data_IF_310517737199
#
_entry.id   IF_310517737199
#
_cell.length_a   1.000
_cell.length_b   1.000
_cell.length_c   1.000
_cell.angle_alpha   90.00
_cell.angle_beta   90.00
_cell.angle_gamma   90.00
#
_symmetry.space_group_name_H-M   'P 1'
#
loop_
_entity.id
_entity.type
_entity.pdbx_description
1 polymer ?
#
# COMPACT_ATOMS: atom_id res chain seq x y z
N UNK A 1 -16.23 4.21 -20.53
CA UNK A 1 -15.48 4.01 -19.15
C UNK A 1 -14.29 4.37 -19.18
N UNK A 2 -14.36 5.09 -18.28
CA UNK A 2 -12.54 6.03 -18.19
C UNK A 2 -11.66 4.72 -17.45
N UNK A 3 -10.88 4.87 -18.15
CA UNK A 3 -9.69 3.88 -17.37
C UNK A 3 -9.26 4.87 -15.98
N UNK A 4 -8.84 3.35 -14.61
CA UNK A 4 -7.95 4.11 -13.77
C UNK A 4 -6.69 4.38 -14.27
N UNK A 5 -6.18 5.60 -13.20
CA UNK A 5 -4.77 6.16 -13.50
C UNK A 5 -3.97 5.43 -12.75
N UNK A 6 -2.94 4.20 -13.33
CA UNK A 6 -2.37 3.77 -12.91
C UNK A 6 -0.94 4.14 -12.49
N UNK A 7 -0.80 4.19 -10.84
CA UNK A 7 0.96 4.21 -11.02
C UNK A 7 1.99 3.46 -10.11
N UNK A 8 2.69 3.58 -10.36
CA UNK A 8 4.04 2.60 -10.02
C UNK A 8 4.51 2.82 -8.62
N UNK A 9 4.61 1.95 -7.89
CA UNK A 9 4.54 2.23 -6.56
C UNK A 9 5.94 0.64 -6.40
N UNK A 10 6.95 1.01 -5.60
CA UNK A 10 8.49 -0.24 -5.07
C UNK A 10 7.53 -0.53 -4.55
N UNK A 11 8.12 -2.24 -5.23
CA UNK A 11 7.89 -3.18 -4.19
C UNK A 11 9.01 -3.27 -3.45
N UNK A 12 8.56 -4.15 -1.98
CA UNK A 12 9.82 -4.26 -0.79
C UNK A 12 10.44 -5.78 -1.34
N UNK A 13 10.76 -5.92 -2.77
CA UNK A 13 11.68 -7.06 -3.22
C UNK A 13 12.69 -6.79 -3.83
N UNK A 14 14.04 -7.66 -3.51
CA UNK A 14 14.86 -7.44 -4.78
C UNK A 14 14.94 -7.59 -6.26
N UNK A 15 13.82 -7.59 -6.61
CA UNK A 15 13.90 -7.92 -8.19
C UNK A 15 13.20 -6.83 -8.71
N UNK A 16 13.26 -5.93 -8.78
CA UNK A 16 12.67 -4.73 -9.33
C UNK A 16 11.26 -4.38 -9.66
N UNK A 17 10.22 -5.11 -9.52
CA UNK A 17 8.86 -5.71 -9.61
C UNK A 17 8.43 -4.72 -8.98
N UNK A 18 7.57 -4.30 -9.58
CA UNK A 18 6.99 -2.56 -9.20
C UNK A 18 5.48 -3.27 -8.94
N UNK A 19 4.85 -2.55 -7.45
CA UNK A 19 3.25 -3.01 -7.82
C UNK A 19 2.61 -1.58 -8.18
N UNK A 20 1.31 -1.86 -9.00
CA UNK A 20 0.78 -0.88 -9.40
C UNK A 20 -0.29 -0.77 -8.74
N UNK A 21 -0.26 0.58 -8.21
CA UNK A 21 -1.74 1.06 -7.35
C UNK A 21 -2.48 2.22 -8.46
N UNK A 22 -4.11 1.44 -8.66
CA UNK A 22 -4.67 2.42 -9.76
C UNK A 22 -5.82 2.71 -8.78
N UNK A 23 -5.82 4.14 -9.51
CA UNK A 23 -6.59 5.48 -8.53
C UNK A 23 -8.15 5.25 -10.12
N UNK A 24 -9.61 4.49 -9.44
CA UNK A 24 -9.97 4.42 -10.13
C UNK A 24 -10.74 5.96 -10.19
N UNK A 25 -11.44 6.13 -11.96
CA UNK A 25 -12.52 7.45 -11.92
C UNK A 25 -13.25 7.58 -10.72
N UNK A 26 -13.45 8.99 -10.55
CA UNK A 26 -14.11 9.32 -9.36
C UNK A 26 -16.20 9.14 -9.34
N UNK A 27 -16.65 8.85 -10.40
CA UNK A 27 -17.58 8.43 -10.83
C UNK A 27 -17.78 6.98 -10.42
N UNK A 28 -16.60 5.88 -11.16
CA UNK A 28 -16.67 4.63 -11.53
C UNK A 28 -16.58 4.55 -9.73
N UNK A 29 -15.77 4.99 -9.00
CA UNK A 29 -15.60 4.80 -7.55
C UNK A 29 -16.90 5.49 -6.70
N UNK A 30 -17.34 6.15 -6.79
CA UNK A 30 -18.00 6.68 -6.39
C UNK A 30 -20.02 5.72 -6.37
N UNK A 31 -20.04 5.69 -7.66
CA UNK A 31 -20.56 4.12 -7.83
C UNK A 31 -21.05 3.27 -7.11
N UNK A 32 -19.61 2.20 -6.64
CA UNK A 32 -18.98 1.09 -6.25
C UNK A 32 -19.44 1.54 -4.66
N UNK A 33 -19.21 2.63 -4.27
CA UNK A 33 -18.67 3.12 -2.46
C UNK A 33 -20.91 3.04 -2.36
N UNK A 34 -21.63 3.79 -3.18
CA UNK A 34 -22.86 4.00 -3.32
C UNK A 34 -23.70 2.64 -2.97
N UNK A 35 -23.50 1.87 -4.29
CA UNK A 35 -24.03 0.49 -3.90
C UNK A 35 -24.03 -0.26 -3.03
N UNK A 36 -22.54 -0.48 -2.51
CA UNK A 36 -22.36 -1.26 -1.30
C UNK A 36 -22.97 -0.54 0.18
N UNK A 37 -23.03 0.74 -0.11
CA UNK A 37 -23.52 1.63 0.82
C UNK A 37 -25.01 1.00 0.82
N UNK A 38 -25.87 1.25 -0.22
CA UNK A 38 -27.24 0.98 -0.58
C UNK A 38 -27.55 -0.45 -0.15
N UNK A 39 -26.96 -1.02 -0.33
CA UNK A 39 -27.44 -2.90 -0.33
C UNK A 39 -26.56 -3.59 0.88
N UNK A 40 -26.22 -2.81 2.04
CA UNK A 40 -25.73 -3.09 3.19
C UNK A 40 -24.38 -4.10 2.63
N UNK A 41 -23.90 -3.97 1.58
CA UNK A 41 -22.56 -5.12 1.47
C UNK A 41 -21.66 -5.08 2.69
N UNK A 42 -21.20 -4.16 3.06
CA UNK A 42 -19.89 -3.51 4.11
C UNK A 42 -19.87 -4.24 5.08
N UNK A 43 -21.52 -4.35 6.23
CA UNK A 43 -22.07 -4.49 7.21
C UNK A 43 -22.07 -6.00 7.14
N UNK A 44 -22.46 -6.71 6.00
CA UNK A 44 -22.71 -8.17 5.63
C UNK A 44 -21.10 -8.96 5.64
N UNK A 45 -20.46 -8.21 4.86
CA UNK A 45 -18.60 -8.75 5.07
C UNK A 45 -18.30 -8.98 6.14
N UNK A 46 -18.27 -7.61 7.03
CA UNK A 46 -18.31 -8.04 8.30
C UNK A 46 -18.47 -8.42 9.36
N UNK A 47 -20.10 -8.94 9.21
CA UNK A 47 -20.36 -9.84 10.29
C UNK A 47 -19.95 -11.41 9.50
N UNK A 48 -19.86 -11.24 8.20
CA UNK A 48 -19.06 -12.37 7.71
C UNK A 48 -17.58 -12.68 8.08
N UNK A 49 -16.94 -12.04 7.89
CA UNK A 49 -15.47 -11.88 8.68
C UNK A 49 -15.11 -11.79 10.12
N UNK A 50 -15.90 -11.39 10.71
CA UNK A 50 -15.68 -10.71 12.26
C UNK A 50 -15.18 -12.09 13.12
N UNK A 51 -15.49 -12.97 13.26
CA UNK A 51 -15.31 -14.12 13.97
C UNK A 51 -14.32 -15.23 13.11
N UNK A 52 -13.40 -15.02 12.36
CA UNK A 52 -12.61 -15.67 11.52
C UNK A 52 -10.91 -15.75 12.45
N UNK A 53 -10.82 -16.86 12.86
CA UNK A 53 -9.82 -16.67 14.19
C UNK A 53 -8.34 -17.34 13.31
N UNK A 54 -8.24 -17.26 11.97
CA UNK A 54 -7.57 -17.42 11.44
C UNK A 54 -6.58 -16.19 10.29
N UNK A 55 -7.42 -15.04 10.03
CA UNK A 55 -7.07 -13.61 9.92
C UNK A 55 -6.36 -13.07 10.52
N UNK A 56 -5.64 -12.11 10.53
CA UNK A 56 -4.62 -11.26 11.32
C UNK A 56 -4.84 -9.05 10.54
N UNK A 57 -5.48 -10.32 9.26
CA UNK A 57 -5.82 -8.73 8.27
C UNK A 57 -7.32 -8.12 8.41
N UNK A 58 -7.87 -8.40 9.70
CA UNK A 58 -9.58 -8.25 9.46
C UNK A 58 -9.83 -6.87 8.72
N UNK A 59 -11.39 -6.95 8.56
CA UNK A 59 -12.12 -5.50 8.15
C UNK A 59 -12.10 -4.04 9.15
N UNK A 60 -12.44 -4.71 10.29
CA UNK A 60 -12.91 -3.78 11.05
C UNK A 60 -11.19 -4.28 12.51
N UNK A 61 -10.83 -2.53 12.50
CA UNK A 61 -10.13 -2.56 13.78
C UNK A 61 -10.78 -3.18 15.52
N UNK A 62 -10.15 -3.14 16.49
CA UNK A 62 -10.75 -3.15 18.26
C UNK A 62 -11.45 -1.71 18.48
N UNK A 63 -11.45 -1.02 17.97
CA UNK A 63 -12.75 0.19 17.99
C UNK A 63 -13.67 0.38 16.98
N UNK A 64 -13.54 -0.66 16.34
CA UNK A 64 -15.28 -1.07 15.18
C UNK A 64 -14.60 0.11 14.11
N UNK A 65 -13.50 0.57 13.29
CA UNK A 65 -13.39 1.43 12.51
C UNK A 65 -12.80 0.46 11.45
N UNK A 66 -12.67 0.80 10.27
CA UNK A 66 -12.02 0.21 9.00
C UNK A 66 -10.82 0.26 8.70
N UNK A 67 -9.87 -0.80 9.01
CA UNK A 67 -8.14 -0.72 8.70
C UNK A 67 -8.07 -1.02 7.39
N UNK A 68 -6.68 0.18 7.14
CA UNK A 68 -5.76 -0.36 6.11
C UNK A 68 -4.76 -1.41 7.05
N UNK A 69 -4.32 -2.08 5.19
CA UNK A 69 -2.86 -3.30 5.65
C UNK A 69 -1.96 -2.08 6.57
N UNK A 70 -1.84 -1.25 7.23
CA UNK A 70 -0.50 -0.65 7.56
C UNK A 70 -0.36 -1.86 8.86
N UNK A 71 0.67 -2.43 8.92
CA UNK A 71 1.45 -3.11 10.18
C UNK A 71 2.17 -1.76 11.39
N UNK A 72 1.97 -1.93 12.37
CA UNK A 72 2.46 -1.44 13.04
C UNK A 72 3.17 -1.88 13.94
N UNK A 73 4.78 -1.47 14.06
CA UNK A 73 5.49 -2.56 15.17
C UNK A 73 5.73 -1.92 16.65
N UNK A 74 4.71 -2.66 17.51
CA UNK A 74 4.18 -2.23 18.75
C UNK A 74 5.18 -1.17 19.67
N UNK A 75 3.63 -0.41 20.46
CA UNK A 75 3.58 0.26 21.32
C UNK A 75 3.40 1.93 20.81
N UNK A 76 4.07 2.14 19.19
CA UNK A 76 4.16 3.47 18.96
C UNK A 76 2.80 3.72 18.36
N UNK A 77 1.41 3.40 18.76
CA UNK A 77 0.41 3.89 18.45
C UNK A 77 0.63 5.18 19.28
N UNK A 78 0.04 6.47 18.47
CA UNK A 78 -0.13 7.70 19.20
C UNK A 78 -1.03 7.61 20.19
N UNK A 79 -0.65 7.82 21.83
CA UNK A 79 -1.43 8.71 22.63
C UNK A 79 -2.99 7.34 22.50
N UNK A 80 -3.02 6.47 22.37
CA UNK A 80 -4.51 5.92 22.77
C UNK A 80 -4.54 4.33 22.99
N UNK A 81 -5.60 4.05 24.52
CA UNK A 81 -5.88 2.37 24.57
C UNK A 81 -6.29 1.39 23.13
N UNK A 82 -6.06 1.75 22.50
CA UNK A 82 -6.57 1.03 21.26
C UNK A 82 -5.66 0.00 20.41
N UNK A 83 -5.33 -1.11 20.80
CA UNK A 83 -5.10 -1.74 20.42
C UNK A 83 -5.01 -1.97 18.89
N UNK A 84 -3.79 -1.68 18.43
CA UNK A 84 -4.08 -2.15 16.48
C UNK A 84 -3.95 -3.62 16.27
N UNK A 85 -5.01 -3.97 15.61
CA UNK A 85 -5.04 -5.09 15.38
C UNK A 85 -3.54 -5.46 14.00
N UNK A 86 -2.99 -4.72 13.54
CA UNK A 86 -2.08 -4.05 12.92
C UNK A 86 -0.89 -3.94 13.89
N UNK A 87 -0.53 -4.49 15.19
CA UNK A 87 0.60 -4.68 16.26
C UNK A 87 1.30 -5.83 16.17
N UNK A 88 2.54 -5.66 15.31
CA UNK A 88 3.24 -6.77 14.79
C UNK A 88 3.96 -7.67 16.49
N UNK A 89 3.99 -6.92 17.41
CA UNK A 89 4.15 -7.73 18.42
C UNK A 89 2.96 -8.43 19.03
N UNK A 90 2.00 -8.46 19.60
CA UNK A 90 0.83 -9.13 19.52
C UNK A 90 0.63 -9.64 18.45
N UNK A 91 0.44 -9.86 17.24
CA UNK A 91 -0.05 -10.36 16.23
C UNK A 91 1.08 -11.71 16.81
N UNK A 92 2.59 -11.13 16.55
CA UNK A 92 3.64 -12.61 16.52
C UNK A 92 3.31 -13.03 17.95
N UNK A 93 3.17 -12.38 19.24
CA UNK A 93 2.36 -13.34 20.24
C UNK A 93 1.59 -14.41 20.17
N UNK A 94 0.45 -13.57 19.41
CA UNK A 94 -0.82 -14.18 18.91
C UNK A 94 -0.64 -15.90 17.85
N UNK A 95 0.08 -15.57 16.87
CA UNK A 95 1.38 -16.64 16.26
C UNK A 95 1.59 -17.87 16.73
N UNK A 96 2.80 -17.06 17.74
CA UNK A 96 3.32 -18.41 19.19
C UNK A 96 2.36 -19.04 19.71
N UNK A 97 1.31 -18.80 20.33
CA UNK A 97 0.67 -19.18 20.66
C UNK A 97 -0.40 -20.58 20.44
N UNK A 98 -0.37 -20.04 18.46
CA UNK A 98 -1.58 -20.91 18.25
C UNK A 98 -0.54 -21.89 17.21
N UNK A 99 0.46 -21.43 17.26
CA UNK A 99 2.06 -22.58 16.77
C UNK A 99 2.52 -23.49 18.06
N UNK A 100 1.98 -23.13 19.20
CA UNK A 100 2.19 -24.36 20.09
C UNK A 100 2.21 -25.75 19.60
N UNK A 101 3.63 -26.27 20.03
CA UNK A 101 3.66 -27.72 19.83
C UNK A 101 3.72 -28.06 17.92
N UNK A 102 3.96 -27.25 17.03
CA UNK A 102 4.01 -27.35 15.64
C UNK A 102 5.57 -27.36 15.46
N UNK A 103 6.21 -28.21 15.04
CA UNK A 103 7.06 -29.00 14.25
C UNK A 103 8.51 -27.71 13.29
N UNK A 104 6.91 -27.65 12.65
CA UNK A 104 7.38 -26.78 11.57
C UNK A 104 6.69 -25.90 10.71
N UNK A 105 6.76 -24.76 10.61
CA UNK A 105 5.99 -23.65 9.97
C UNK A 105 6.10 -23.48 7.83
N UNK A 106 5.19 -23.71 7.44
CA UNK A 106 4.94 -23.77 6.23
C UNK A 106 4.12 -22.60 5.55
N UNK A 107 5.28 -21.86 4.80
CA UNK A 107 4.44 -20.36 4.90
C UNK A 107 4.33 -20.54 3.01
N UNK A 108 3.09 -20.06 2.75
CA UNK A 108 2.43 -19.83 1.34
C UNK A 108 2.00 -18.36 1.04
N UNK A 109 2.55 -18.38 0.03
CA UNK A 109 1.67 -17.17 -0.80
C UNK A 109 0.56 -17.29 -1.83
N UNK A 110 0.36 -16.97 -2.29
CA UNK A 110 -0.73 -16.58 -3.73
C UNK A 110 -0.29 -15.94 -4.57
N UNK A 111 -0.18 -16.05 -5.87
CA UNK A 111 0.12 -15.53 -6.82
C UNK A 111 -0.70 -14.25 -7.45
N UNK A 112 -0.20 -13.23 -7.41
CA UNK A 112 -0.41 -12.40 -7.95
C UNK A 112 -1.94 -11.97 -7.70
N UNK A 113 -2.06 -11.57 -6.11
CA UNK A 113 -3.52 -12.20 -5.61
C UNK A 113 -4.42 -11.51 -6.19
N UNK A 114 -4.91 -9.59 -5.84
CA UNK A 114 -5.32 -8.88 -6.60
C UNK A 114 -5.30 -9.18 -7.62
N UNK A 115 -4.78 -9.07 -8.27
CA UNK A 115 -4.56 -9.15 -10.38
C UNK A 115 -5.16 -10.74 -11.06
N UNK A 116 -5.49 -11.75 -10.22
CA UNK A 116 -5.75 -13.03 -10.14
C UNK A 116 -7.42 -13.23 -10.06
N UNK A 117 -7.88 -12.25 -9.31
CA UNK A 117 -9.14 -12.70 -8.48
C UNK A 117 -9.87 -11.96 -9.42
N UNK A 118 -10.94 -13.18 -9.51
CA UNK A 118 -11.83 -13.37 -10.76
C UNK A 118 -13.16 -12.77 -10.26
N UNK A 119 -13.32 -11.66 -10.85
CA UNK A 119 -14.29 -10.30 -10.14
C UNK A 119 -16.13 -11.45 -10.41
N UNK A 120 -16.45 -12.76 -10.73
CA UNK A 120 -17.62 -13.47 -10.94
C UNK A 120 -17.27 -14.28 -9.90
N UNK A 121 -16.43 -14.40 -9.40
CA UNK A 121 -16.22 -14.98 -7.69
C UNK A 121 -16.74 -14.39 -6.72
N UNK A 122 -17.62 -13.16 -6.84
CA UNK A 122 -18.00 -12.26 -5.78
C UNK A 122 -19.47 -12.32 -5.20
N UNK A 123 -20.34 -13.36 -5.96
CA UNK A 123 -21.26 -13.96 -5.48
C UNK A 123 -20.75 -15.15 -4.63
N UNK A 124 -19.87 -15.65 -4.83
CA UNK A 124 -19.07 -17.24 -3.95
C UNK A 124 -18.90 -16.60 -2.77
N UNK A 125 -18.69 -15.07 -2.24
CA UNK A 125 -17.98 -14.78 -0.98
C UNK A 125 -18.99 -15.26 0.35
N UNK A 126 -20.29 -14.80 0.01
CA UNK A 126 -21.46 -14.82 0.75
C UNK A 126 -22.00 -16.69 0.57
N UNK A 127 -22.08 -16.85 -0.52
CA UNK A 127 -23.50 -17.84 -0.87
C UNK A 127 -22.19 -19.45 -0.71
N UNK A 128 -21.27 -19.03 -0.99
CA UNK A 128 -19.87 -20.34 -1.08
C UNK A 128 -19.77 -20.53 -2.39
N UNK A 129 -18.78 -21.68 -2.83
CA UNK A 129 -18.83 -21.94 -3.97
C UNK A 129 -20.05 -23.05 -4.92
N UNK A 130 -20.22 -24.05 -4.00
CA UNK A 130 -21.19 -24.70 -5.12
C UNK A 130 -22.60 -23.88 -5.79
N UNK A 131 -23.53 -23.00 -4.17
CA UNK A 131 -24.19 -22.52 -4.55
C UNK A 131 -24.42 -21.10 -5.45
N UNK A 132 -23.44 -20.06 -5.45
CA UNK A 132 -22.72 -19.34 -6.26
C UNK A 132 -22.97 -20.04 -7.87
N UNK A 133 -22.18 -20.88 -7.80
CA UNK A 133 -22.21 -21.85 -9.29
C UNK A 133 -23.90 -21.81 -9.76
N UNK A 134 -24.44 -22.53 -8.84
CA UNK A 134 -25.69 -23.25 -8.78
C UNK A 134 -26.79 -21.97 -9.73
N UNK A 135 -26.76 -20.71 -8.74
CA UNK A 135 -27.73 -19.73 -8.81
C UNK A 135 -27.01 -19.11 -10.54
N UNK A 136 -25.80 -19.02 -10.55
CA UNK A 136 -25.53 -18.98 -12.11
C UNK A 136 -25.73 -19.74 -13.27
N UNK A 137 -25.73 -21.18 -13.05
CA UNK A 137 -26.46 -21.63 -13.50
C UNK A 137 -28.20 -21.45 -13.89
N UNK A 138 -28.63 -20.74 -12.70
CA UNK A 138 -30.33 -20.64 -12.90
C UNK A 138 -30.33 -19.51 -14.14
N UNK A 139 -29.93 -18.53 -13.34
CA UNK A 139 -29.54 -17.19 -13.91
C UNK A 139 -28.90 -17.33 -15.58
N UNK A 140 -28.23 -17.75 -15.95
CA UNK A 140 -27.99 -18.38 -17.61
C UNK A 140 -29.77 -19.02 -18.09
N UNK A 141 -29.94 -19.76 -17.67
CA UNK A 141 -31.71 -20.28 -17.84
C UNK A 141 -32.81 -19.55 -18.29
N UNK A 142 -32.19 -18.23 -17.21
CA UNK A 142 -33.46 -17.34 -17.08
C UNK A 142 -34.42 -17.95 -16.20
N UNK A 143 -33.94 -18.65 -15.15
CA UNK A 143 -34.46 -19.29 -13.85
C UNK A 143 -34.69 -18.10 -12.57
N UNK A 144 -35.29 -18.70 -11.80
CA UNK A 144 -35.15 -17.62 -10.50
C UNK A 144 -34.05 -17.97 -9.64
N UNK A 145 -33.07 -16.61 -9.14
CA UNK A 145 -31.94 -16.60 -8.37
C UNK A 145 -32.49 -15.81 -7.04
N UNK A 146 -31.59 -15.95 -6.02
CA UNK A 146 -31.52 -15.38 -5.10
C UNK A 146 -31.37 -13.97 -5.20
N UNK A 147 -32.29 -13.11 -3.85
CA UNK A 147 -31.61 -11.32 -4.04
C UNK A 147 -29.84 -11.44 -3.80
N UNK A 148 -29.82 -12.31 -2.72
CA UNK A 148 -28.51 -12.27 -2.57
C UNK A 148 -27.48 -12.28 -3.61
N UNK A 149 -28.11 -13.45 -4.42
CA UNK A 149 -26.93 -13.61 -5.98
C UNK A 149 -26.77 -12.77 -6.70
N UNK A 150 -28.29 -11.97 -6.49
CA UNK A 150 -28.76 -10.29 -7.59
C UNK A 150 -27.85 -9.44 -7.02
N UNK A 151 -27.48 -9.09 -5.83
CA UNK A 151 -27.04 -8.18 -5.15
C UNK A 151 -25.52 -8.71 -5.50
N UNK A 152 -25.05 -9.36 -4.69
CA UNK A 152 -23.36 -9.37 -5.38
C UNK A 152 -22.99 -9.58 -6.76
N UNK A 153 -24.09 -10.10 -7.88
CA UNK A 153 -23.79 -10.72 -9.01
C UNK A 153 -23.57 -8.99 -9.45
N UNK A 154 -24.36 -8.47 -9.19
CA UNK A 154 -24.54 -6.50 -9.78
C UNK A 154 -23.49 -5.58 -8.94
N UNK A 155 -22.79 -6.56 -7.93
CA UNK A 155 -21.77 -6.03 -7.53
C UNK A 155 -20.39 -6.34 -8.51
N UNK A 156 -20.48 -7.25 -8.80
CA UNK A 156 -18.87 -7.88 -9.94
C UNK A 156 -19.42 -6.58 -11.21
N UNK A 157 -20.34 -6.78 -11.54
CA UNK A 157 -20.61 -5.31 -12.52
C UNK A 157 -20.38 -4.48 -12.45
N UNK A 158 -20.56 -3.80 -11.57
CA UNK A 158 -20.07 -2.31 -11.24
C UNK A 158 -18.40 -2.72 -11.12
N UNK A 159 -17.73 -3.41 -10.38
CA UNK A 159 -16.37 -3.52 -10.24
C UNK A 159 -15.66 -3.26 -11.39
N UNK A 160 -16.46 -4.70 -12.44
CA UNK A 160 -16.18 -4.42 -14.01
C UNK A 160 -15.88 -3.19 -14.54
N UNK A 161 -16.99 -2.35 -14.38
CA UNK A 161 -16.61 -1.12 -14.83
C UNK A 161 -15.83 -0.28 -14.96
N UNK A 162 -15.00 0.01 -13.06
CA UNK A 162 -13.97 0.78 -12.71
C UNK A 162 -12.75 0.38 -13.60
N UNK A 163 -12.67 -1.25 -14.24
CA UNK A 163 -11.90 -1.52 -14.94
C UNK A 163 -11.64 -1.62 -16.18
N UNK A 164 -12.47 -0.95 -16.57
CA UNK A 164 -12.96 -1.21 -18.42
C UNK A 164 -13.68 -2.65 -18.71
N UNK A 165 -14.36 -3.03 -17.93
CA UNK A 165 -15.38 -4.32 -18.04
C UNK A 165 -14.30 -5.15 -17.76
N UNK A 166 -12.90 -5.28 -17.52
CA UNK A 166 -12.12 -7.00 -17.15
C UNK A 166 -12.90 -7.33 -16.13
N UNK A 167 -13.02 -8.60 -16.31
CA UNK A 167 -13.27 -9.81 -15.31
C UNK A 167 -12.55 -10.30 -14.44
N UNK A 168 -11.08 -10.03 -14.73
CA UNK A 168 -9.85 -10.74 -13.45
C UNK A 168 -9.10 -9.13 -13.02
N UNK A 169 -9.40 -9.52 -11.66
CA UNK A 169 -8.00 -7.82 -10.62
C UNK A 169 -9.15 -7.02 -10.35
N UNK A 170 -8.95 -7.18 -8.85
CA UNK A 170 -9.60 -6.18 -8.26
C UNK A 170 -8.67 -5.49 -7.80
N UNK A 171 -8.78 -3.75 -8.02
CA UNK A 171 -8.25 -2.82 -8.21
C UNK A 171 -7.05 -2.57 -7.23
N UNK A 172 -6.10 -2.33 -6.73
CA UNK A 172 -4.86 -1.98 -5.79
C UNK A 172 -5.00 -0.75 -5.61
N UNK A 173 -5.49 -0.38 -3.83
CA UNK A 173 -5.54 0.77 -3.60
C UNK A 173 -6.71 1.09 -3.25
N UNK A 174 -7.48 0.92 -3.75
CA UNK A 174 -9.19 1.50 -3.19
C UNK A 174 -9.35 0.34 -1.71
N UNK A 175 -9.99 1.29 -1.22
CA UNK A 175 -10.23 0.53 0.11
C UNK A 175 -11.48 -0.80 0.23
N UNK A 176 -12.47 -0.32 -0.97
CA UNK A 176 -13.46 -1.21 -1.70
C UNK A 176 -13.42 -2.65 -1.74
N UNK A 177 -11.86 -2.39 -2.63
CA UNK A 177 -11.38 -3.73 -3.09
C UNK A 177 -10.73 -4.64 -2.28
N UNK A 178 -9.75 -3.90 -1.04
CA UNK A 178 -9.48 -4.57 0.49
C UNK A 178 -10.92 -5.40 1.11
N UNK A 179 -11.73 -4.72 1.34
CA UNK A 179 -13.31 -5.13 1.94
C UNK A 179 -13.56 -6.50 1.15
N UNK A 180 -13.63 -6.78 0.14
CA UNK A 180 -14.02 -7.98 -1.24
C UNK A 180 -12.73 -8.80 -1.04
N UNK A 181 -11.38 -8.06 -1.05
CA UNK A 181 -10.37 -9.24 -0.95
C UNK A 181 -10.24 -10.31 0.12
N UNK A 182 -11.21 -8.94 1.59
CA UNK A 182 -10.78 -10.19 2.67
C UNK A 182 -12.39 -11.19 3.10
N UNK A 183 -13.30 -10.74 2.50
CA UNK A 183 -14.83 -11.20 2.23
C UNK A 183 -13.93 -12.72 1.46
N UNK A 184 -13.64 -12.70 0.86
CA UNK A 184 -13.04 -13.74 -0.27
C UNK A 184 -12.28 -14.64 0.23
N UNK A 185 -11.18 -14.29 0.97
CA UNK A 185 -10.11 -14.76 1.63
C UNK A 185 -11.33 -15.60 2.90
N UNK A 186 -11.56 -14.92 3.67
CA UNK A 186 -12.54 -15.65 5.05
C UNK A 186 -13.28 -16.44 4.41
N UNK A 187 -14.07 -16.53 3.02
CA UNK A 187 -14.46 -17.52 2.40
C UNK A 187 -13.54 -18.52 2.36
N UNK A 188 -12.31 -18.86 1.81
CA UNK A 188 -11.74 -19.61 1.91
C UNK A 188 -10.67 -20.55 2.88
N UNK A 189 -10.86 -19.42 4.01
CA UNK A 189 -10.55 -19.98 5.75
C UNK A 189 -11.04 -20.96 6.05
N UNK A 190 -12.75 -20.63 5.82
CA UNK A 190 -14.09 -21.03 6.32
C UNK A 190 -13.40 -23.23 6.01
N UNK A 191 -13.61 -23.07 4.22
CA UNK A 191 -12.69 -24.54 3.62
C UNK A 191 -12.01 -24.87 4.13
N UNK A 192 -10.39 -24.18 4.51
CA UNK A 192 -9.43 -24.67 5.29
C UNK A 192 -9.15 -24.98 6.33
N UNK A 193 -9.75 -24.33 7.18
CA UNK A 193 -10.38 -24.73 8.43
C UNK A 193 -10.89 -26.31 8.21
N UNK A 194 -12.03 -26.20 7.74
CA UNK A 194 -13.04 -27.38 7.77
C UNK A 194 -12.19 -29.10 7.15
N UNK A 195 -11.15 -28.19 6.42
CA UNK A 195 -10.19 -29.31 6.35
C UNK A 195 -9.16 -29.35 7.22
N UNK A 196 -9.10 -28.99 8.84
CA UNK A 196 -8.53 -29.27 9.45
C UNK A 196 -7.14 -28.76 9.59
N UNK A 197 -6.76 -27.86 8.91
CA UNK A 197 -5.72 -26.97 8.89
C UNK A 197 -5.57 -25.57 10.02
N UNK A 198 -4.60 -25.66 10.58
CA UNK A 198 -4.68 -24.92 11.88
C UNK A 198 -3.43 -23.70 10.96
N UNK A 199 -3.86 -22.65 11.22
CA UNK A 199 -2.64 -21.81 10.26
C UNK A 199 -2.99 -20.36 10.71
N UNK A 200 -2.28 -19.33 10.49
CA UNK A 200 -2.48 -17.95 10.57
C UNK A 200 -2.39 -17.30 8.86
N UNK A 201 -2.99 -16.44 9.28
CA UNK A 201 -3.12 -15.67 7.30
C UNK A 201 -2.68 -14.30 7.71
N UNK A 202 -1.95 -13.42 6.73
CA UNK A 202 -1.95 -11.75 6.74
C UNK A 202 -2.04 -11.79 5.41
N UNK A 203 -3.47 -11.40 5.33
CA UNK A 203 -4.35 -10.78 3.70
C UNK A 203 -3.83 -11.77 2.90
N UNK A 204 -3.18 -12.55 1.60
CA UNK A 204 -2.56 -13.74 1.34
C UNK A 204 -1.69 -14.41 1.12
N UNK A 205 -0.56 -13.96 2.33
CA UNK A 205 0.33 -14.91 2.82
C UNK A 205 -0.52 -15.45 4.24
N UNK A 206 -0.13 -17.11 3.90
CA UNK A 206 0.08 -18.43 5.01
C UNK A 206 0.91 -18.52 5.61
N UNK A 207 1.06 -18.62 6.67
CA UNK A 207 1.90 -19.17 7.79
C UNK A 207 0.89 -20.86 8.38
N UNK A 208 1.23 -21.94 7.83
CA UNK A 208 0.48 -23.06 8.47
C UNK A 208 0.78 -23.76 9.41
N UNK A 209 0.89 -24.06 10.56
CA UNK A 209 1.37 -24.81 12.01
C UNK A 209 1.32 -26.59 11.30
N UNK A 210 2.62 -27.28 11.33
CA UNK A 210 2.51 -28.72 11.18
C UNK A 210 3.34 -29.24 12.03
N UNK A 211 2.20 -30.23 12.68
CA UNK A 211 2.91 -31.05 13.64
C UNK A 211 3.43 -32.59 13.25
N UNK A 212 2.44 -32.99 12.20
CA UNK A 212 2.71 -34.56 11.70
C UNK A 212 3.29 -34.22 10.36
N UNK A 213 4.19 -35.41 9.95
CA UNK A 213 4.57 -34.46 8.47
C UNK A 213 3.69 -35.45 7.29
N UNK A 214 2.74 -34.44 6.43
CA UNK A 214 2.80 -34.92 5.16
C UNK A 214 2.61 -32.97 4.84
N UNK A 215 3.90 -32.16 4.35
CA UNK A 215 3.81 -30.71 3.78
C UNK A 215 3.33 -31.09 2.46
N UNK A 216 3.72 -32.06 1.34
CA UNK A 216 3.54 -31.66 0.44
C UNK A 216 1.42 -32.64 0.05
N UNK A 217 1.10 -33.22 1.44
CA UNK A 217 -0.46 -33.59 1.51
C UNK A 217 -1.24 -31.50 1.56
N UNK A 218 -0.70 -31.17 2.94
CA UNK A 218 -1.27 -29.72 2.56
C UNK A 218 -0.91 -28.80 2.09
N UNK A 219 -0.14 -28.37 1.18
CA UNK A 219 0.16 -27.87 -0.04
C UNK A 219 -1.23 -28.34 -1.00
N UNK A 220 -1.17 -29.70 -1.48
CA UNK A 220 -1.93 -30.31 -1.98
C UNK A 220 -3.66 -29.87 -1.74
N UNK A 221 -4.18 -29.70 -0.13
CA UNK A 221 -5.34 -29.67 -0.01
C UNK A 221 -5.34 -27.99 -0.31
N UNK A 222 -4.79 -26.69 -0.12
CA UNK A 222 -4.38 -25.41 0.06
C UNK A 222 -4.88 -25.14 -1.50
N UNK A 223 -3.76 -26.06 -2.27
CA UNK A 223 -3.73 -25.69 -4.01
C UNK A 223 -5.42 -25.96 -4.28
N UNK A 224 -5.77 -27.11 -3.74
CA UNK A 224 -6.86 -27.47 -4.51
C UNK A 224 -7.75 -26.39 -4.28
N UNK A 225 -8.16 -26.41 -2.68
CA UNK A 225 -9.76 -24.78 -2.41
C UNK A 225 -8.97 -23.41 -3.06
N UNK A 226 -7.48 -23.15 -3.16
CA UNK A 226 -7.65 -21.85 -3.98
C UNK A 226 -7.84 -21.95 -5.38
N UNK A 227 -7.74 -23.46 -5.89
CA UNK A 227 -8.39 -23.00 -7.09
C UNK A 227 -9.38 -23.12 -7.93
N UNK A 228 -10.38 -23.62 -6.96
CA UNK A 228 -11.80 -23.50 -6.85
C UNK A 228 -12.32 -22.12 -6.98
N UNK A 229 -11.53 -21.15 -6.24
CA UNK A 229 -11.83 -19.77 -6.16
C UNK A 229 -11.05 -18.89 -7.41
N UNK A 230 -10.26 -19.62 -8.17
CA UNK A 230 -9.43 -19.16 -9.50
C UNK A 230 -8.45 -18.62 -9.03
N UNK A 231 -7.73 -19.07 -7.50
CA UNK A 231 -6.53 -18.66 -7.11
C UNK A 231 -5.47 -19.91 -7.05
N UNK A 232 -4.35 -19.02 -7.38
CA UNK A 232 -3.07 -20.42 -7.27
C UNK A 232 -1.54 -19.77 -6.93
N UNK A 233 -1.22 -21.01 -6.21
CA UNK A 233 0.07 -20.72 -5.27
C UNK A 233 1.77 -20.40 -5.77
N UNK A 234 1.83 -19.08 -5.19
CA UNK A 234 3.27 -19.09 -5.42
C UNK A 234 4.33 -20.38 -5.31
N UNK A 235 5.00 -20.94 -6.08
CA UNK A 235 5.49 -22.17 -5.44
C UNK A 235 6.97 -21.74 -5.29
N UNK A 236 7.23 -20.81 -5.70
CA UNK A 236 8.48 -19.95 -5.73
C UNK A 236 8.84 -19.26 -4.56
N UNK A 237 7.96 -18.82 -4.13
CA UNK A 237 7.63 -18.15 -2.36
C UNK A 237 7.14 -19.32 -1.42
N UNK A 238 7.41 -20.59 -1.69
CA UNK A 238 7.09 -21.76 -0.63
C UNK A 238 7.91 -21.74 -0.04
N UNK A 239 8.21 -21.71 1.53
CA UNK A 239 9.09 -21.62 2.42
C UNK A 239 8.63 -22.55 3.38
N UNK A 240 9.59 -23.50 4.09
CA UNK A 240 9.69 -24.34 5.41
C UNK A 240 10.51 -23.56 6.59
N UNK A 241 9.89 -23.10 7.55
CA UNK A 241 10.56 -22.58 8.58
C UNK A 241 10.63 -24.00 9.68
N UNK A 242 11.98 -24.51 10.09
CA UNK A 242 11.85 -25.01 11.32
C UNK A 242 12.44 -24.75 12.31
N UNK A 243 11.90 -25.16 13.46
CA UNK A 243 12.26 -24.23 14.47
C UNK A 243 14.18 -24.12 14.95
N UNK A 244 14.29 -22.80 15.24
CA UNK A 244 13.47 -21.55 15.84
C UNK A 244 12.66 -21.31 14.55
N UNK A 245 11.36 -20.87 14.80
CA UNK A 245 10.82 -20.36 13.22
C UNK A 245 10.31 -18.93 14.18
N UNK A 246 9.94 -18.33 15.56
CA UNK A 246 9.57 -17.36 15.75
C UNK A 246 10.70 -16.61 17.03
N UNK A 247 11.63 -15.73 16.39
CA UNK A 247 12.65 -15.01 16.81
C UNK A 247 11.89 -13.29 17.14
N UNK A 248 11.84 -13.14 18.19
CA UNK A 248 10.73 -11.83 18.42
C UNK A 248 12.25 -10.61 18.69
N UNK A 249 12.44 -9.83 17.83
CA UNK A 249 13.57 -8.77 17.97
C UNK A 249 12.79 -7.39 19.02
N UNK A 250 13.54 -7.30 20.17
CA UNK A 250 12.03 -6.09 20.64
C UNK A 250 13.37 -4.50 19.96
N UNK A 251 13.05 -4.14 18.84
CA UNK A 251 14.11 -2.96 17.99
C UNK A 251 13.01 -1.63 18.49
N UNK A 252 12.11 -1.76 19.52
CA UNK A 252 11.96 -0.37 20.39
C UNK A 252 13.07 -0.04 21.33
N UNK A 253 13.21 -0.92 22.18
CA UNK A 253 14.30 -1.29 23.01
C UNK A 253 15.64 -0.96 22.85
N UNK A 254 16.44 -1.32 21.39
CA UNK A 254 17.31 -0.63 20.43
C UNK A 254 16.93 1.12 20.81
N UNK A 255 16.18 1.37 20.21
CA UNK A 255 16.05 2.95 19.79
C UNK A 255 15.99 3.06 21.57
N UNK A 256 15.35 3.08 22.05
CA UNK A 256 15.28 3.34 23.56
C UNK A 256 16.53 3.58 24.63
N UNK A 257 17.62 2.17 23.79
CA UNK A 257 18.68 2.54 24.77
C UNK A 257 19.85 3.59 24.09
N UNK A 258 19.35 4.00 23.09
CA UNK A 258 19.91 5.15 22.47
C UNK A 258 19.26 6.92 22.97
N UNK A 259 18.26 6.79 23.28
CA UNK A 259 17.58 7.86 24.39
C UNK A 259 17.62 7.64 25.12
N UNK A 260 18.02 7.11 26.05
CA UNK A 260 18.69 6.98 27.20
C UNK A 260 19.78 7.14 27.47
N UNK A 261 21.17 6.97 26.60
CA UNK A 261 22.39 7.43 26.55
C UNK A 261 22.17 8.77 26.53
N UNK A 262 21.70 9.44 25.59
CA UNK A 262 21.73 10.64 25.35
C UNK A 262 21.10 11.76 26.67
N UNK A 263 19.61 11.34 26.91
CA UNK A 263 19.48 11.59 28.50
C UNK A 263 20.38 11.71 29.83
N UNK A 264 21.11 10.33 29.55
CA UNK A 264 21.96 10.79 30.70
C UNK A 264 23.22 11.76 30.33
N UNK A 265 23.55 12.08 29.41
CA UNK A 265 25.00 13.02 29.40
C UNK A 265 24.04 13.96 27.73
N UNK A 266 23.34 14.92 28.29
CA UNK A 266 22.81 15.61 27.33
C UNK A 266 23.31 16.69 26.28
N UNK A 267 24.70 17.16 26.75
CA UNK A 267 25.91 18.22 26.41
C UNK A 267 27.17 18.07 25.98
N UNK A 268 27.27 16.35 25.64
CA UNK A 268 28.01 16.28 24.86
C UNK A 268 27.61 15.14 23.32
N UNK A 269 28.63 14.78 22.97
CA UNK A 269 27.99 14.48 21.38
C UNK A 269 28.17 12.51 21.20
N UNK A 270 27.07 12.56 20.62
CA UNK A 270 26.85 10.88 20.70
C UNK A 270 27.00 10.19 19.53
N UNK A 271 28.14 10.45 18.56
CA UNK A 271 28.68 10.16 17.75
C UNK A 271 28.42 8.44 17.64
N UNK A 272 28.75 7.96 18.82
CA UNK A 272 29.34 6.30 19.03
C UNK A 272 27.96 5.82 19.09
N UNK A 273 27.01 6.18 20.12
CA UNK A 273 25.82 6.17 20.26
C UNK A 273 25.05 5.53 19.25
N UNK A 274 25.25 7.04 18.52
CA UNK A 274 24.44 7.20 17.14
C UNK A 274 24.84 6.04 15.80
N UNK A 275 26.20 5.84 16.19
CA UNK A 275 26.57 5.01 14.47
C UNK A 275 26.24 3.28 15.15
N UNK A 276 26.16 3.49 16.65
CA UNK A 276 25.67 1.84 17.07
C UNK A 276 24.25 1.70 16.78
N UNK A 277 23.27 2.83 16.88
CA UNK A 277 22.12 2.86 16.97
C UNK A 277 21.97 2.04 14.99
N UNK A 278 22.76 3.25 14.33
CA UNK A 278 21.95 3.19 13.18
C UNK A 278 22.90 1.28 12.70
N UNK A 279 24.39 1.01 12.97
CA UNK A 279 24.84 -0.71 12.42
C UNK A 279 23.78 -0.97 12.85
N UNK A 280 23.36 -1.34 14.00
CA UNK A 280 22.39 -2.45 14.43
C UNK A 280 21.36 -2.85 13.91
N UNK A 281 20.59 -1.92 13.33
CA UNK A 281 19.26 -1.80 12.33
C UNK A 281 20.21 -2.41 11.02
N UNK A 282 20.82 -1.61 10.53
CA UNK A 282 21.79 -2.56 9.12
C UNK A 282 22.38 -3.92 9.26
N UNK A 283 23.03 -4.26 10.41
CA UNK A 283 22.86 -5.77 10.73
C UNK A 283 21.68 -6.68 10.64
N UNK A 284 20.80 -5.50 11.63
CA UNK A 284 19.43 -6.45 11.22
C UNK A 284 18.31 -6.62 9.91
N UNK A 285 18.97 -5.63 8.78
CA UNK A 285 18.46 -6.13 7.63
C UNK A 285 19.28 -6.89 6.98
N UNK A 286 20.51 -7.02 7.28
CA UNK A 286 21.24 -7.96 6.56
C UNK A 286 21.32 -9.31 6.97
N UNK A 287 20.89 -9.52 7.77
CA UNK A 287 20.30 -10.65 8.80
C UNK A 287 19.29 -10.88 8.41
N UNK A 288 18.64 -10.52 7.96
CA UNK A 288 17.19 -11.32 7.18
C UNK A 288 15.68 -10.15 7.85
N UNK A 289 15.78 -9.52 8.91
CA UNK A 289 14.97 -8.75 9.74
C UNK A 289 14.72 -7.80 8.46
N UNK A 290 13.85 -8.05 7.82
CA UNK A 290 13.70 -6.97 6.53
C UNK A 290 12.76 -6.18 6.45
N UNK A 291 13.10 -5.03 6.34
CA UNK A 291 12.52 -3.31 7.04
C UNK A 291 12.92 -2.79 8.08
N UNK A 292 13.70 -3.61 8.66
CA UNK A 292 14.56 -3.06 9.71
C UNK A 292 14.69 -1.27 9.67
N UNK A 293 15.89 -0.93 8.94
CA UNK A 293 16.21 0.41 8.39
C UNK A 293 14.58 1.12 8.68
N UNK A 294 13.47 0.88 7.97
CA UNK A 294 12.35 1.37 7.65
C UNK A 294 11.49 1.07 8.85
N UNK A 295 11.72 0.73 9.89
CA UNK A 295 11.03 0.83 10.96
C UNK A 295 11.86 1.88 11.90
N UNK A 296 13.37 2.00 11.42
CA UNK A 296 14.41 2.85 12.59
C UNK A 296 13.60 4.35 12.01
N UNK A 297 13.59 4.33 10.78
CA UNK A 297 12.94 6.10 10.21
C UNK A 297 11.72 6.37 10.50
N UNK A 298 10.74 5.24 10.48
CA UNK A 298 9.35 6.02 10.71
C UNK A 298 9.50 5.58 12.70
N UNK A 299 10.05 5.34 13.71
CA UNK A 299 10.11 5.75 14.84
C UNK A 299 11.11 6.75 15.11
N UNK A 300 11.91 7.05 14.15
CA UNK A 300 12.77 9.03 14.53
C UNK A 300 11.05 9.74 14.04
N UNK A 301 10.51 9.41 12.63
CA UNK A 301 10.14 10.42 12.39
C UNK A 301 8.54 10.50 13.60
N UNK A 302 8.32 9.59 14.03
CA UNK A 302 7.44 9.65 15.14
C UNK A 302 7.66 10.24 16.23
N UNK A 303 9.14 9.82 17.02
CA UNK A 303 9.64 10.34 18.04
C UNK A 303 10.60 10.88 17.63
N UNK A 304 11.00 11.94 17.61
CA UNK A 304 12.53 12.65 16.79
C UNK A 304 13.59 12.44 17.93
N UNK A 305 14.59 11.76 18.02
CA UNK A 305 15.74 11.79 18.60
C UNK A 305 16.45 12.96 18.73
N UNK A 306 17.06 13.12 19.70
CA UNK A 306 17.79 14.29 19.84
C UNK A 306 19.17 14.10 19.59
N UNK A 307 19.62 15.13 19.01
CA UNK A 307 20.85 15.57 18.70
C UNK A 307 21.97 16.26 18.97
N UNK A 308 22.46 16.40 20.06
CA UNK A 308 23.15 17.31 20.97
C UNK A 308 23.86 18.28 20.58
N UNK A 309 25.29 18.01 19.50
CA UNK A 309 25.76 18.90 18.29
C UNK A 309 25.20 18.94 17.10
N UNK A 310 26.65 19.95 16.54
CA UNK A 310 26.59 19.83 15.08
C UNK A 310 26.78 18.50 14.45
N UNK A 311 27.71 17.87 15.11
CA UNK A 311 28.37 16.95 14.42
C UNK A 311 27.42 15.76 14.46
N UNK A 312 26.55 15.92 15.61
CA UNK A 312 25.90 14.52 15.71
C UNK A 312 24.62 15.00 14.47
N UNK A 313 24.66 15.86 14.57
CA UNK A 313 23.04 16.52 12.74
C UNK A 313 23.96 15.81 11.72
N UNK A 314 25.27 16.29 11.07
CA UNK A 314 25.74 16.15 9.91
C UNK A 314 26.01 14.24 10.36
N UNK A 315 26.34 13.72 11.18
CA UNK A 315 26.10 12.26 11.02
C UNK A 315 25.03 11.33 10.69
N UNK A 316 23.88 12.09 11.29
CA UNK A 316 22.17 11.67 11.38
C UNK A 316 22.29 11.93 9.74
N UNK A 317 22.53 13.27 9.12
CA UNK A 317 22.22 13.92 7.87
C UNK A 317 22.84 12.68 6.84
N UNK A 318 24.11 12.15 7.32
CA UNK A 318 24.90 11.41 6.45
C UNK A 318 24.17 10.24 5.88
N UNK A 319 23.70 9.51 7.44
CA UNK A 319 23.23 8.34 7.19
C UNK A 319 22.16 8.26 6.69
N UNK A 320 20.94 9.51 6.54
CA UNK A 320 19.84 9.35 5.92
C UNK A 320 20.08 9.84 4.62
N UNK A 321 21.16 10.06 3.87
CA UNK A 321 21.41 9.79 2.46
C UNK A 321 22.02 8.96 1.89
N UNK A 322 22.90 8.32 3.62
CA UNK A 322 23.29 6.78 2.23
C UNK A 322 22.15 5.71 2.40
N UNK A 323 20.82 6.08 3.08
CA UNK A 323 19.94 4.86 3.41
C UNK A 323 18.80 5.57 1.77
N UNK A 324 19.04 6.99 1.70
CA UNK A 324 18.07 7.50 0.31
C UNK A 324 18.85 6.99 -0.86
N UNK A 325 19.94 6.69 -0.62
CA UNK A 325 20.83 6.28 -1.99
C UNK A 325 21.02 4.37 -2.49
N UNK A 326 20.20 4.04 -1.07
CA UNK A 326 20.75 2.55 -1.46
C UNK A 326 19.23 1.87 -0.64
N UNK A 327 18.45 2.20 0.23
CA UNK A 327 17.21 1.31 0.33
C UNK A 327 16.08 2.00 -0.37
N UNK A 328 15.69 1.78 -1.17
CA UNK A 328 14.82 1.48 -1.83
C UNK A 328 13.05 1.61 -0.68
N UNK A 329 12.99 0.39 0.28
CA UNK A 329 12.19 0.75 0.98
C UNK A 329 11.86 1.37 2.08
N UNK A 330 13.34 1.94 2.03
CA UNK A 330 13.28 3.44 3.01
C UNK A 330 12.94 4.68 2.49
N UNK A 331 13.25 4.75 0.83
CA UNK A 331 13.55 6.29 0.36
C UNK A 331 12.26 7.33 1.33
N UNK A 332 11.28 7.17 1.32
CA UNK A 332 9.75 7.75 1.37
C UNK A 332 10.01 8.48 3.00
N UNK A 333 10.99 7.65 4.11
CA UNK A 333 10.92 8.00 5.31
C UNK A 333 12.37 8.62 5.52
N UNK A 334 13.13 8.35 4.55
CA UNK A 334 14.87 9.00 4.58
C UNK A 334 14.17 10.67 4.27
N UNK A 335 13.72 10.49 2.52
CA UNK A 335 13.19 11.93 2.50
C UNK A 335 12.13 12.82 3.30
N UNK A 336 11.34 12.36 4.28
CA UNK A 336 10.59 12.90 5.39
C UNK A 336 11.41 13.66 5.98
N UNK A 337 12.25 12.50 6.33
CA UNK A 337 13.26 13.04 7.81
C UNK A 337 14.56 13.86 6.91
N UNK A 338 14.95 13.84 5.58
CA UNK A 338 15.97 15.10 5.55
C UNK A 338 14.99 16.23 5.14
N UNK A 339 13.93 16.33 4.84
CA UNK A 339 13.06 17.64 4.91
C UNK A 339 12.84 18.33 6.39
N UNK A 340 12.84 17.58 7.17
CA UNK A 340 12.70 17.69 8.61
C UNK A 340 14.20 19.14 9.29
N UNK A 341 15.07 17.88 8.64
CA UNK A 341 16.81 18.29 8.71
C UNK A 341 16.68 20.11 7.73
N UNK A 342 16.20 19.71 7.32
CA UNK A 342 16.42 21.01 6.30
C UNK A 342 16.08 22.97 7.31
N UNK A 343 15.36 22.17 8.55
CA UNK A 343 14.51 23.57 9.15
C UNK A 343 16.25 23.89 10.14
N UNK A 344 17.40 22.82 9.97
CA UNK A 344 18.27 23.72 10.72
C UNK A 344 19.61 24.04 9.83
N UNK A 345 19.75 23.00 9.05
CA UNK A 345 20.78 23.51 7.66
C UNK A 345 19.82 22.81 6.32
N UNK A 346 20.36 24.03 5.06
CA UNK A 346 19.57 23.90 3.75
C UNK A 346 20.57 22.55 3.41
N UNK A 347 20.30 22.27 2.06
CA UNK A 347 20.48 21.42 0.68
C UNK A 347 21.89 22.05 0.57
N UNK A 348 22.80 21.47 0.66
CA UNK A 348 24.02 22.32 0.07
C UNK A 348 24.14 22.00 -1.24
N UNK A 349 25.18 22.31 -2.18
CA UNK A 349 24.75 22.07 -3.71
C UNK A 349 25.19 20.23 -4.26
N UNK A 350 26.36 19.72 -3.09
CA UNK A 350 26.01 18.55 -3.40
C UNK A 350 24.75 17.59 -3.35
N UNK A 351 24.37 17.70 -2.30
CA UNK A 351 23.02 17.33 -2.02
C UNK A 351 21.74 17.63 -2.82
N UNK A 352 21.57 18.99 -3.18
CA UNK A 352 20.51 19.31 -4.50
C UNK A 352 20.85 18.21 -5.59
N UNK A 353 22.07 17.98 -6.10
CA UNK A 353 22.79 17.88 -7.33
C UNK A 353 22.52 16.01 -6.98
N UNK A 354 22.52 15.75 -5.64
CA UNK A 354 22.41 14.05 -5.55
C UNK A 354 21.09 13.64 -5.54
N UNK A 355 20.11 14.52 -5.18
CA UNK A 355 18.80 14.17 -5.17
C UNK A 355 18.01 14.14 -6.91
N UNK A 356 18.22 15.28 -7.96
CA UNK A 356 17.92 16.04 -9.07
C UNK A 356 18.73 14.72 -10.03
N UNK A 357 20.07 14.10 -9.33
CA UNK A 357 20.35 12.94 -10.38
C UNK A 357 19.34 11.85 -9.91
N UNK A 358 18.94 11.41 -9.15
CA UNK A 358 17.99 10.36 -8.63
C UNK A 358 16.85 10.71 -8.95
N UNK A 359 16.29 12.00 -8.91
CA UNK A 359 15.16 11.73 -9.56
C UNK A 359 14.75 11.71 -11.50
N UNK A 360 16.34 12.12 -11.43
CA UNK A 360 16.18 12.05 -12.89
C UNK A 360 16.31 10.34 -13.96
N UNK A 361 16.91 9.78 -12.94
CA UNK A 361 17.24 8.24 -13.06
C UNK A 361 16.09 7.44 -12.88
N UNK A 362 15.50 7.88 -11.48
CA UNK A 362 14.16 7.15 -11.55
C UNK A 362 12.77 7.67 -12.64
N UNK A 363 13.36 8.69 -12.94
CA UNK A 363 12.22 8.81 -13.87
C UNK A 363 12.03 8.41 -15.18
N UNK A 364 13.25 7.73 -15.63
CA UNK A 364 13.81 7.22 -16.57
C UNK A 364 13.17 5.86 -15.92
N UNK A 365 13.73 5.27 -15.46
CA UNK A 365 12.97 3.99 -15.16
C UNK A 365 10.96 3.42 -14.57
N UNK A 366 10.43 4.41 -14.73
CA UNK A 366 8.82 5.14 -14.35
C UNK A 366 8.75 4.39 -12.98
N UNK A 367 9.75 4.72 -12.13
CA UNK A 367 9.56 4.66 -10.67
C UNK A 367 8.72 5.94 -9.73
N UNK A 368 7.61 6.00 -9.81
CA UNK A 368 6.49 7.37 -9.94
C UNK A 368 6.71 7.44 -8.49
N UNK A 369 6.87 6.50 -7.71
CA UNK A 369 6.94 6.81 -6.35
C UNK A 369 8.49 7.51 -5.62
N UNK A 370 9.24 7.67 -6.35
CA UNK A 370 10.25 7.39 -5.89
C UNK A 370 11.06 9.15 -6.65
N UNK A 371 10.13 9.25 -7.96
CA UNK A 371 9.75 11.00 -8.18
C UNK A 371 9.20 11.66 -8.16
N UNK A 372 8.05 11.45 -6.93
CA UNK A 372 7.10 11.85 -6.30
C UNK A 372 8.04 12.60 -4.90
N UNK A 373 8.61 11.88 -4.21
CA UNK A 373 9.26 12.09 -3.03
C UNK A 373 10.36 12.58 -3.49
N UNK A 374 11.06 12.51 -3.91
CA UNK A 374 12.92 13.28 -4.95
C UNK A 374 11.85 14.60 -5.14
N UNK A 375 11.04 14.99 -5.94
CA UNK A 375 10.34 16.31 -6.46
C UNK A 375 9.73 16.96 -5.12
N UNK A 376 9.42 16.45 -4.41
CA UNK A 376 8.48 16.91 -3.12
C UNK A 376 9.87 17.50 -2.11
N UNK A 377 10.56 17.01 -1.77
CA UNK A 377 11.93 17.59 -1.03
C UNK A 377 12.39 18.25 -2.01
N UNK A 378 12.90 18.44 -3.16
CA UNK A 378 13.36 19.76 -4.43
C UNK A 378 12.34 20.95 -3.53
N UNK A 379 11.29 20.76 -4.20
CA UNK A 379 10.01 21.90 -3.57
C UNK A 379 10.09 22.57 -2.18
N UNK A 380 9.86 21.51 -1.44
CA UNK A 380 9.96 22.29 -0.07
C UNK A 380 10.90 22.63 0.62
N UNK A 381 12.41 22.12 -0.03
CA UNK A 381 13.72 22.74 0.33
C UNK A 381 13.99 24.07 -0.09
N UNK A 382 13.58 24.02 -1.62
CA UNK A 382 13.52 25.37 -2.10
C UNK A 382 14.35 25.56 -2.51
N UNK A 383 15.08 23.81 -3.38
CA UNK A 383 16.03 23.79 -4.50
C UNK A 383 15.81 23.33 -6.03
N UNK A 384 14.37 23.15 -6.29
CA UNK A 384 14.24 23.69 -7.63
C UNK A 384 13.72 24.99 -7.90
N UNK A 385 14.34 25.23 -8.81
CA UNK A 385 14.38 26.69 -9.39
C UNK A 385 13.17 26.14 -11.09
N UNK A 386 12.59 27.28 -11.38
CA UNK A 386 12.21 27.86 -12.60
C UNK A 386 12.73 27.68 -13.84
N UNK A 387 12.37 27.16 -14.45
CA UNK A 387 12.91 26.06 -15.90
C UNK A 387 14.57 25.37 -16.08
N UNK A 388 14.15 24.45 -14.37
CA UNK A 388 15.23 23.48 -13.97
C UNK A 388 14.89 22.26 -15.21
N UNK A 389 15.78 21.70 -15.58
CA UNK A 389 15.69 21.04 -16.67
C UNK A 389 15.24 19.57 -16.53
N UNK A 390 14.95 19.28 -15.02
CA UNK A 390 14.11 18.08 -14.42
C UNK A 390 12.43 18.64 -14.91
N UNK A 391 12.21 19.51 -14.34
CA UNK A 391 10.68 20.29 -14.89
C UNK A 391 10.49 19.91 -16.55
N UNK A 392 11.14 19.98 -17.45
CA UNK A 392 10.68 19.72 -19.06
C UNK A 392 10.84 18.15 -19.05
N UNK A 393 11.71 17.15 -18.41
CA UNK A 393 11.51 16.04 -18.51
C UNK A 393 10.67 15.19 -17.42
N UNK A 394 10.24 15.66 -16.60
CA UNK A 394 8.90 15.57 -16.29
C UNK A 394 7.70 15.68 -17.33
N UNK A 395 7.76 17.04 -17.49
CA UNK A 395 6.48 17.38 -18.31
C UNK A 395 5.83 16.28 -19.62
N UNK A 396 7.82 15.61 -20.11
CA UNK A 396 7.67 14.79 -21.13
C UNK A 396 7.08 13.27 -20.49
N UNK A 397 7.87 13.21 -19.50
CA UNK A 397 7.12 11.58 -18.74
C UNK A 397 5.95 11.20 -18.50
N UNK A 398 5.36 10.12 -18.40
CA UNK A 398 4.48 9.46 -18.18
C UNK A 398 3.70 9.98 -16.88
N UNK A 399 4.45 10.17 -16.05
CA UNK A 399 4.16 10.63 -14.51
C UNK A 399 3.50 11.62 -14.49
N UNK A 400 1.94 11.76 -14.36
CA UNK A 400 0.74 12.67 -14.52
C UNK A 400 1.20 13.23 -13.05
N UNK A 401 0.91 12.70 -11.99
CA UNK A 401 1.09 12.92 -10.22
C UNK A 401 2.06 13.52 -10.12
N UNK A 402 3.74 13.58 -10.98
CA UNK A 402 4.49 14.72 -10.71
C UNK A 402 4.40 15.97 -11.64
N UNK A 403 3.41 15.91 -12.78
CA UNK A 403 3.34 16.90 -13.48
C UNK A 403 2.07 17.59 -12.87
N UNK A 404 1.29 17.25 -11.86
CA UNK A 404 0.15 17.44 -11.22
C UNK A 404 1.10 18.57 -9.74
N UNK A 405 1.72 18.11 -9.17
CA UNK A 405 2.79 18.48 -7.86
C UNK A 405 3.17 20.09 -8.69
N UNK A 406 3.97 19.49 -9.69
CA UNK A 406 4.43 20.94 -10.44
C UNK A 406 3.42 22.14 -10.62
N UNK A 407 2.65 21.52 -11.79
CA UNK A 407 1.09 22.65 -11.41
C UNK A 407 0.64 22.91 -9.98
N UNK A 408 0.39 22.79 -9.23
CA UNK A 408 -0.08 23.19 -8.20
C UNK A 408 1.21 24.00 -7.01
N UNK A 409 2.06 23.72 -7.41
CA UNK A 409 3.14 24.36 -6.83
C UNK A 409 4.06 25.95 -7.45
N UNK A 410 3.22 26.00 -8.93
CA UNK A 410 3.30 27.07 -9.64
C UNK A 410 4.62 26.64 -10.06
N UNK A 411 5.33 25.96 -10.30
CA UNK A 411 6.80 25.67 -11.40
C UNK A 411 6.65 25.62 -12.95
N UNK A 412 5.30 25.86 -13.10
CA UNK A 412 4.76 25.83 -15.00
C UNK A 412 4.80 26.91 -15.35
N UNK A 413 5.61 27.45 -16.81
CA UNK A 413 5.26 28.46 -17.40
C UNK A 413 3.97 27.87 -18.33
N UNK A 414 3.44 28.93 -18.79
CA UNK A 414 2.02 29.06 -19.90
C UNK A 414 2.14 28.26 -20.58
N UNK A 415 3.42 28.22 -21.51
CA UNK A 415 3.68 27.22 -22.68
C UNK A 415 3.87 25.93 -21.90
N UNK A 416 4.45 25.67 -20.51
CA UNK A 416 4.79 24.18 -20.13
C UNK A 416 3.04 23.84 -19.73
N UNK A 417 2.21 24.38 -19.17
CA UNK A 417 0.47 24.03 -19.07
C UNK A 417 0.00 23.98 -20.40
N UNK A 418 0.38 24.49 -21.33
CA UNK A 418 -0.46 24.33 -22.96
C UNK A 418 0.56 22.70 -23.12
N UNK A 419 1.71 22.50 -22.91
CA UNK A 419 2.22 20.76 -23.57
C UNK A 419 1.83 20.07 -22.31
N UNK A 420 1.34 20.35 -21.91
CA UNK A 420 0.77 19.22 -20.57
C UNK A 420 -0.81 19.20 -21.17
N UNK A 421 -1.64 20.43 -21.37
CA UNK A 421 -2.52 20.33 -21.46
C UNK A 421 -3.04 19.22 -22.56
N UNK A 422 -2.10 19.44 -23.74
CA UNK A 422 -2.39 18.66 -24.92
C UNK A 422 -1.88 17.22 -24.96
N UNK A 423 -0.96 16.89 -23.92
CA UNK A 423 -0.79 15.52 -23.67
C UNK A 423 -1.63 14.78 -22.98
N UNK A 424 -2.08 15.68 -21.87
CA UNK A 424 -2.69 14.90 -20.63
C UNK A 424 -4.17 13.67 -21.27
N UNK A 425 -4.06 12.37 -21.01
CA UNK A 425 -5.05 11.64 -20.96
C UNK A 425 -5.55 10.95 -19.81
N UNK A 426 -5.08 11.13 -18.73
CA UNK A 426 -5.67 10.51 -17.45
C UNK A 426 -6.29 11.32 -17.19
N UNK A 427 -7.54 10.79 -16.33
CA UNK A 427 -8.58 11.46 -15.86
C UNK A 427 -8.60 12.18 -14.46
N UNK A 428 -6.88 12.47 -13.88
CA UNK A 428 -6.70 13.16 -12.14
C UNK A 428 -6.03 14.06 -12.90
N UNK A 429 -5.10 14.01 -13.89
CA UNK A 429 -4.51 15.59 -14.44
C UNK A 429 -5.08 15.85 -15.17
N UNK A 430 -6.31 15.84 -16.10
CA UNK A 430 -7.19 16.17 -16.83
C UNK A 430 -8.22 16.88 -15.66
N UNK A 431 -8.65 16.37 -14.68
CA UNK A 431 -9.52 17.29 -13.94
C UNK A 431 -8.62 18.52 -12.79
N UNK A 432 -6.99 18.46 -12.88
CA UNK A 432 -6.79 19.68 -11.96
C UNK A 432 -6.37 20.32 -13.28
N UNK A 433 -6.08 20.18 -14.83
CA UNK A 433 -6.20 21.50 -15.79
C UNK A 433 -7.75 21.45 -15.54
N UNK A 434 -8.72 21.23 -16.00
CA UNK A 434 -9.90 21.78 -15.71
C UNK A 434 -10.05 22.51 -14.21
N UNK A 435 -9.74 22.15 -13.09
CA UNK A 435 -9.89 22.49 -11.68
C UNK A 435 -8.99 24.13 -12.07
N UNK A 436 -7.76 24.62 -12.56
CA UNK A 436 -7.05 25.83 -12.85
C UNK A 436 -7.37 26.46 -13.73
N UNK A 437 -8.16 26.04 -14.62
CA UNK A 437 -8.97 27.05 -15.76
C UNK A 437 -8.05 27.14 -16.72
N UNK A 438 -7.16 25.97 -16.77
CA UNK A 438 -6.50 25.70 -18.02
C UNK A 438 -7.24 25.08 -19.37
N UNK A 439 -7.99 24.32 -18.99
CA UNK A 439 -8.83 23.48 -19.76
C UNK A 439 -10.09 23.78 -19.77
N UNK A 440 -11.17 24.06 -21.17
CA UNK A 440 -12.65 24.50 -20.95
C UNK A 440 -13.20 23.11 -20.31
N UNK A 441 -14.58 22.82 -19.39
CA UNK A 441 -15.44 21.93 -20.00
C UNK A 441 -15.69 21.44 -20.84
N UNK A 442 -15.34 21.72 -21.98
CA UNK A 442 -15.65 20.99 -23.22
C UNK A 442 -14.74 20.13 -23.73
N UNK A 443 -13.32 21.10 -23.27
CA UNK A 443 -12.17 20.18 -23.33
C UNK A 443 -12.28 18.97 -22.90
N UNK A 444 -12.52 19.02 -21.57
CA UNK A 444 -12.49 17.76 -20.57
C UNK A 444 -13.49 17.02 -20.70
N UNK A 445 -14.83 17.32 -21.54
CA UNK A 445 -16.09 16.45 -21.96
C UNK A 445 -15.37 15.35 -22.80
N UNK A 446 -15.00 16.33 -23.90
CA UNK A 446 -14.15 15.96 -24.87
C UNK A 446 -13.58 14.72 -24.93
N UNK A 447 -11.82 15.02 -24.16
CA UNK A 447 -11.03 14.24 -24.22
C UNK A 447 -11.42 13.31 -23.08
N UNK A 448 -12.35 12.88 -22.11
CA UNK A 448 -12.54 11.99 -21.16
C UNK A 448 -14.30 11.30 -22.13
N UNK A 449 -14.29 11.85 -22.66
CA UNK A 449 -15.66 11.22 -23.58
C UNK A 449 -16.86 11.08 -22.55
N UNK A 450 -17.22 11.95 -21.59
CA UNK A 450 -17.82 12.63 -20.48
C UNK A 450 -19.91 12.02 -21.15
N UNK A 451 -20.27 11.51 -21.02
CA UNK A 451 -21.10 11.65 -21.30
C UNK A 451 -22.47 11.74 -20.14
N UNK A 452 -22.28 11.50 -18.71
CA UNK A 452 -23.24 11.32 -17.38
C UNK A 452 -22.53 11.90 -16.19
N UNK A 453 -21.30 11.94 -15.71
CA UNK A 453 -20.33 12.43 -14.92
C UNK A 453 -20.12 13.76 -15.19
N UNK A 454 -20.28 14.75 -15.68
CA UNK A 454 -19.65 16.52 -15.70
C UNK A 454 -20.25 16.48 -14.18
N UNK A 455 -21.09 15.82 -13.43
CA UNK A 455 -21.81 16.67 -12.55
C UNK A 455 -20.63 16.55 -10.88
N UNK A 456 -20.01 15.15 -11.36
CA UNK A 456 -19.32 15.28 -9.76
C UNK A 456 -17.81 16.05 -10.39
N UNK A 457 -17.29 16.05 -11.50
CA UNK A 457 -16.13 16.69 -11.81
C UNK A 457 -16.12 18.58 -11.43
N UNK A 458 -17.42 18.90 -11.68
CA UNK A 458 -17.97 20.66 -10.75
C UNK A 458 -17.87 20.44 -9.45
N UNK A 459 -18.77 19.60 -8.89
CA UNK A 459 -18.82 19.30 -7.66
C UNK A 459 -17.50 19.48 -6.68
N UNK A 460 -16.55 18.84 -7.36
CA UNK A 460 -15.69 18.49 -7.09
C UNK A 460 -14.42 20.22 -6.90
N UNK A 461 -14.63 20.78 -8.33
CA UNK A 461 -13.78 22.51 -8.29
C UNK A 461 -14.44 22.91 -7.47
N UNK A 462 -16.11 23.11 -7.41
CA UNK A 462 -17.05 23.98 -6.40
C UNK A 462 -16.33 23.59 -5.08
N UNK A 463 -15.89 22.70 -4.32
CA UNK A 463 -15.70 22.44 -3.17
C UNK A 463 -13.94 22.26 -3.08
N UNK A 464 -13.23 22.73 -4.21
CA UNK A 464 -11.82 23.16 -4.14
C UNK A 464 -11.18 21.69 -3.72
N UNK A 465 -11.50 20.91 -4.63
CA UNK A 465 -10.82 19.27 -4.20
C UNK A 465 -9.51 19.59 -5.22
N UNK A 466 -8.45 19.14 -4.67
CA UNK A 466 -7.64 18.46 -5.31
C UNK A 466 -6.41 17.20 -4.68
N UNK A 467 -5.41 16.87 -5.70
CA UNK A 467 -4.75 15.95 -5.53
C UNK A 467 -3.36 16.12 -5.26
N UNK A 468 -3.13 17.61 -4.66
CA UNK A 468 -1.86 17.61 -4.23
C UNK A 468 -2.10 19.22 -4.09
N UNK A 469 -1.84 19.44 -2.39
CA UNK A 469 -1.90 20.63 -1.40
C UNK A 469 -0.71 21.61 -1.26
#
# INVERSE_FOLDING_TARGET
LIPPYNFNMSRFNQNDARRIISIPEIGAYAVVHAYMKEKHIVKDLIEFTENNPCSFSPILGVNHTIIRHEQSYGGDAPTGDIPMPSDYISNLAAKIIKASGAKKILKLDISNFFSSFYLHMIPAIILGFDEANRQFQNFQHGESVSDTYTIYKNLDSIYRKQNLNRTNGLLVGPLSSKIIAEGMMARIDKELCNAGLNYSRYVDDYEIYIYNDDEKQIVSIVGRILKKYGFTLNYEKTEITEFPYYIAENLKKIIEKYQSAVDENPLISHNAELMNLFNTFFNLEISGTKGSIRYLLKSIENAPIELTDDQDQRLYRAYLFTILTNNARSLTKACSLILKSTTYEPLNEKEKAQISTMLLMNLLEDHDLEVLWLLYILIEAQALVPNDSAINKIIESQNELAQIMLLRKNFLSDAQKQTISEKAHSWILLYELFSNDIISEESLVRKLNLNKNLNMYRKMKDNDVHFCY
#
